data_IF_776255370871
#
_entry.id   IF_776255370871
#
_cell.length_a   1.000
_cell.length_b   1.000
_cell.length_c   1.000
_cell.angle_alpha   90.00
_cell.angle_beta   90.00
_cell.angle_gamma   90.00
#
_symmetry.space_group_name_H-M   'P 1'
#
loop_
_entity.id
_entity.type
_entity.pdbx_description
1 polymer ?
#
# COMPACT_ATOMS: atom_id res chain seq x y z
N UNK A 1 5.51 -23.94 -5.16
CA UNK A 1 5.66 -22.55 -5.23
C UNK A 1 6.28 -21.83 -4.49
N UNK A 2 7.25 -20.56 -4.77
CA UNK A 2 7.70 -20.12 -3.51
C UNK A 2 7.24 -18.55 -3.71
N UNK A 3 6.92 -18.29 -2.57
CA UNK A 3 6.10 -16.57 -2.56
C UNK A 3 7.27 -16.07 -1.13
N UNK A 4 7.34 -14.66 -1.78
CA UNK A 4 8.21 -13.98 -0.66
C UNK A 4 7.82 -12.04 -0.73
N UNK A 5 7.74 -12.00 0.55
CA UNK A 5 7.42 -10.24 0.36
C UNK A 5 8.88 -9.66 0.90
N UNK A 6 9.68 -8.94 -0.78
CA UNK A 6 10.77 -8.49 -0.55
C UNK A 6 10.68 -6.75 -0.07
N UNK A 7 11.67 -6.13 -0.06
CA UNK A 7 11.66 -4.71 0.28
C UNK A 7 12.21 -4.63 -1.77
N UNK A 8 12.05 -3.32 -1.66
CA UNK A 8 11.75 -2.93 -3.32
C UNK A 8 13.42 -2.71 -3.92
N UNK A 9 13.48 -3.03 -4.87
CA UNK A 9 14.73 -3.08 -5.57
C UNK A 9 15.09 -2.36 -7.26
N UNK A 10 15.59 -1.49 -7.70
CA UNK A 10 15.67 -0.84 -8.76
C UNK A 10 15.35 -1.68 -9.90
N UNK A 11 15.51 -2.64 -9.29
CA UNK A 11 14.90 -3.82 -10.98
C UNK A 11 13.42 -3.88 -10.68
N UNK A 12 13.14 -4.03 -9.64
CA UNK A 12 11.78 -3.48 -9.72
C UNK A 12 10.34 -2.83 -10.60
N UNK A 13 11.50 -1.12 -10.69
CA UNK A 13 10.66 -0.93 -11.24
C UNK A 13 9.64 -0.27 -12.16
N UNK A 14 10.02 -2.10 -13.16
CA UNK A 14 9.42 -1.77 -14.67
C UNK A 14 7.91 -2.73 -13.76
N UNK A 15 8.13 -3.21 -13.00
CA UNK A 15 7.27 -3.67 -12.58
C UNK A 15 6.06 -3.54 -11.78
N UNK A 16 6.90 -2.45 -10.71
CA UNK A 16 5.87 -1.04 -10.23
C UNK A 16 5.44 -0.36 -11.25
N UNK A 17 5.66 0.05 -12.16
CA UNK A 17 5.28 0.66 -12.58
C UNK A 17 3.70 0.31 -13.69
N UNK A 18 3.82 -1.37 -13.89
CA UNK A 18 3.08 -2.02 -14.88
C UNK A 18 1.92 -2.09 -13.89
N UNK A 19 2.26 -3.03 -12.60
CA UNK A 19 1.04 -3.11 -11.37
C UNK A 19 0.39 -1.97 -11.27
N UNK A 20 0.93 -0.76 -11.16
CA UNK A 20 -0.23 0.05 -10.50
C UNK A 20 -0.88 0.86 -11.69
N UNK A 21 -0.54 0.99 -13.22
CA UNK A 21 -1.12 0.96 -13.99
C UNK A 21 -1.88 0.32 -14.15
N UNK A 22 -1.87 -0.99 -14.28
CA UNK A 22 -2.48 -2.00 -14.64
C UNK A 22 -4.00 -2.15 -14.10
N UNK A 23 -4.02 -2.11 -13.03
CA UNK A 23 -5.43 -1.54 -11.57
C UNK A 23 -6.16 -0.68 -12.03
N UNK A 24 -5.64 0.43 -12.12
CA UNK A 24 -5.98 1.66 -12.35
C UNK A 24 -6.65 1.56 -13.93
N UNK A 25 -6.30 0.86 -14.79
CA UNK A 25 -7.08 0.59 -16.21
C UNK A 25 -7.90 -0.08 -15.74
N UNK A 26 -8.07 -1.68 -15.39
CA UNK A 26 -8.93 -2.72 -14.77
C UNK A 26 -9.93 -1.87 -14.06
N UNK A 27 -9.67 -1.18 -13.18
CA UNK A 27 -10.50 -0.59 -12.54
C UNK A 27 -11.87 0.78 -13.07
N UNK A 28 -11.27 0.96 -14.40
CA UNK A 28 -12.14 2.00 -14.89
C UNK A 28 -11.52 3.32 -14.59
N UNK A 29 -10.49 3.36 -13.45
CA UNK A 29 -9.72 4.93 -13.33
C UNK A 29 -9.18 5.49 -14.35
N UNK A 30 -9.43 7.17 -13.96
CA UNK A 30 -8.18 7.73 -14.96
C UNK A 30 -6.80 7.11 -14.11
N UNK A 31 -5.72 7.34 -14.77
CA UNK A 31 -3.93 7.96 -14.25
C UNK A 31 -4.06 9.59 -13.87
N UNK A 32 -4.58 9.63 -12.48
CA UNK A 32 -3.93 10.98 -12.45
C UNK A 32 -2.78 11.32 -12.15
N UNK A 33 -2.38 12.90 -11.83
CA UNK A 33 -1.28 13.26 -12.42
C UNK A 33 -0.30 12.94 -10.96
N UNK A 34 -0.96 12.63 -9.58
CA UNK A 34 -0.31 12.22 -8.74
C UNK A 34 0.20 10.87 -8.72
N UNK A 35 -0.58 9.63 -9.39
CA UNK A 35 -0.40 8.88 -9.77
C UNK A 35 0.84 8.34 -10.68
N UNK A 36 0.91 9.26 -12.00
CA UNK A 36 2.10 9.50 -12.72
C UNK A 36 3.34 9.65 -12.12
N UNK A 37 3.13 10.36 -10.86
CA UNK A 37 4.50 10.94 -10.34
C UNK A 37 4.76 10.05 -9.24
N UNK A 38 3.92 8.75 -8.92
CA UNK A 38 4.48 7.98 -8.00
C UNK A 38 5.01 6.29 -8.60
N UNK A 39 4.05 6.86 -9.97
CA UNK A 39 4.68 4.83 -11.00
C UNK A 39 5.63 5.60 -11.69
N UNK A 40 6.09 6.40 -12.05
CA UNK A 40 7.50 7.21 -12.15
C UNK A 40 8.73 7.00 -12.08
N UNK A 41 8.57 7.24 -10.68
CA UNK A 41 9.63 8.07 -9.15
C UNK A 41 9.19 7.35 -8.31
N UNK A 42 8.93 6.11 -7.71
CA UNK A 42 8.84 5.47 -6.61
C UNK A 42 9.67 6.09 -5.65
N UNK A 43 11.48 5.85 -6.10
CA UNK A 43 12.36 6.42 -5.36
C UNK A 43 12.08 7.91 -4.57
N UNK A 44 11.80 8.81 -5.23
CA UNK A 44 11.53 9.95 -5.18
C UNK A 44 10.73 10.31 -4.00
N UNK A 45 9.33 9.65 -4.36
CA UNK A 45 7.74 9.66 -3.69
C UNK A 45 8.39 8.96 -2.74
N UNK A 46 8.64 7.70 -2.28
CA UNK A 46 8.32 7.11 -1.18
C UNK A 46 9.45 7.03 -0.36
N UNK A 47 10.61 6.37 -0.94
CA UNK A 47 11.81 5.82 -0.49
C UNK A 47 13.07 7.23 -0.06
N UNK A 48 13.09 8.09 -0.75
CA UNK A 48 14.15 9.15 -0.15
C UNK A 48 12.98 9.89 0.91
N UNK A 49 11.61 9.99 1.59
CA UNK A 49 11.12 10.60 2.16
C UNK A 49 11.04 9.53 3.20
N UNK A 50 11.60 8.36 3.53
CA UNK A 50 11.58 7.79 4.59
C UNK A 50 10.42 6.55 4.92
N UNK A 51 9.88 6.31 3.42
CA UNK A 51 8.74 5.56 3.26
C UNK A 51 9.40 4.11 2.96
N UNK A 52 8.92 3.37 2.33
CA UNK A 52 8.96 1.85 1.93
C UNK A 52 7.87 1.24 0.94
N UNK A 53 8.53 0.54 0.00
CA UNK A 53 7.88 -0.26 -0.96
C UNK A 53 8.15 -1.57 -0.90
N UNK A 54 7.19 -2.56 -0.37
CA UNK A 54 7.00 -3.74 -0.37
C UNK A 54 6.30 -4.32 -1.37
N UNK A 55 7.44 -5.53 -2.65
CA UNK A 55 7.06 -6.46 -3.50
C UNK A 55 6.55 -7.49 -3.29
N UNK A 56 5.68 -7.98 -3.85
CA UNK A 56 5.10 -9.71 -3.46
C UNK A 56 5.77 -10.56 -4.77
N UNK A 57 6.32 -11.44 -4.64
CA UNK A 57 7.35 -11.78 -5.70
C UNK A 57 6.59 -13.73 -5.18
N UNK A 58 6.34 -13.83 -6.42
CA UNK A 58 5.59 -15.92 -6.72
C UNK A 58 6.77 -16.14 -7.67
N UNK A 59 7.59 -17.20 -7.00
CA UNK A 59 8.42 -17.54 -8.25
C UNK A 59 9.33 -16.98 -9.05
N UNK A 60 9.74 -15.95 -8.38
CA UNK A 60 10.62 -15.00 -8.59
C UNK A 60 10.87 -13.46 -9.34
N UNK A 61 8.61 -13.55 -9.46
CA UNK A 61 8.59 -12.86 -10.18
C UNK A 61 7.28 -11.70 -9.61
N UNK A 62 7.59 -10.66 -9.57
CA UNK A 62 6.94 -9.35 -8.92
C UNK A 62 5.22 -9.49 -9.17
N UNK A 63 4.40 -9.74 -8.34
CA UNK A 63 3.12 -10.16 -8.68
C UNK A 63 2.31 -9.34 -7.91
N UNK A 64 2.97 -7.98 -6.65
CA UNK A 64 2.02 -7.41 -6.26
C UNK A 64 3.17 -6.65 -5.34
N UNK A 65 2.47 -5.27 -4.81
CA UNK A 65 3.05 -4.32 -4.61
C UNK A 65 2.36 -3.39 -3.42
N UNK A 66 3.24 -2.89 -2.43
CA UNK A 66 2.71 -1.51 -1.28
C UNK A 66 3.59 -0.91 -1.29
N UNK A 67 3.02 0.33 -1.14
CA UNK A 67 4.10 1.41 -0.41
C UNK A 67 3.60 2.12 1.23
N UNK A 68 4.29 2.87 1.61
CA UNK A 68 4.20 3.49 2.76
C UNK A 68 5.46 4.54 2.83
N UNK A 69 4.31 5.65 3.50
CA UNK A 69 5.13 6.73 3.63
C UNK A 69 4.87 7.70 4.89
N UNK A 70 5.68 7.88 5.67
CA UNK A 70 5.61 8.73 7.02
C UNK A 70 4.90 10.40 5.98
N UNK A 71 4.23 10.81 6.76
CA UNK A 71 3.38 12.03 7.15
C UNK A 71 3.40 13.17 8.27
N UNK A 72 2.80 13.74 8.52
CA UNK A 72 2.65 14.24 9.53
C UNK A 72 1.52 14.24 10.38
N UNK A 73 0.53 13.46 9.63
CA UNK A 73 -0.55 12.56 10.29
C UNK A 73 -0.88 11.15 10.27
N UNK A 74 0.89 10.71 10.41
CA UNK A 74 1.13 9.30 10.80
C UNK A 74 1.62 8.47 9.80
N UNK A 75 1.59 7.05 9.27
CA UNK A 75 2.22 6.67 8.24
C UNK A 75 0.95 6.34 7.28
N UNK A 76 0.70 6.65 5.74
CA UNK A 76 -0.05 6.39 4.71
C UNK A 76 0.43 4.97 4.40
N UNK A 77 -0.71 4.12 4.13
CA UNK A 77 -0.44 3.34 3.28
C UNK A 77 -0.76 3.45 1.53
N UNK A 78 -0.06 2.75 0.71
CA UNK A 78 -0.73 3.49 -0.50
C UNK A 78 -0.27 2.09 -1.05
N UNK A 79 -0.99 2.40 -2.88
CA UNK A 79 -0.31 1.92 -3.83
C UNK A 79 -0.57 -0.29 -3.72
N UNK A 80 -1.37 -0.40 -2.85
CA UNK A 80 -1.68 -1.80 -2.76
C UNK A 80 -2.45 -2.27 -4.32
N UNK A 81 -2.18 -3.68 -4.74
CA UNK A 81 -2.51 -4.54 -5.92
C UNK A 81 -1.56 -5.61 -5.93
N UNK A 82 -2.59 -6.55 -6.42
CA UNK A 82 -2.09 -8.12 -6.50
C UNK A 82 -2.85 -8.32 -8.03
N UNK A 83 -1.62 -9.07 -8.66
CA UNK A 83 -2.20 -9.39 -9.82
C UNK A 83 -3.30 -10.21 -9.52
N UNK A 84 -4.38 -10.23 -10.92
CA UNK A 84 -5.59 -11.57 -10.83
C UNK A 84 -5.10 -12.76 -11.00
N UNK A 85 -4.15 -13.19 -11.67
CA UNK A 85 -2.92 -14.58 -11.36
C UNK A 85 -2.86 -14.62 -9.95
N UNK A 86 -2.47 -13.83 -9.18
CA UNK A 86 -1.68 -14.09 -7.74
C UNK A 86 -2.97 -13.78 -6.66
N UNK A 87 -3.90 -13.46 -7.10
CA UNK A 87 -5.34 -13.36 -5.99
C UNK A 87 -5.58 -14.42 -5.39
N UNK A 88 -5.59 -14.48 -3.95
CA UNK A 88 -6.60 -15.91 -3.69
C UNK A 88 -5.57 -16.44 -2.41
N UNK A 89 -4.38 -16.21 -2.64
CA UNK A 89 -2.80 -16.57 -1.88
C UNK A 89 -2.42 -15.83 -1.13
N UNK A 90 -3.21 -15.01 -0.29
CA UNK A 90 -2.74 -13.90 0.80
C UNK A 90 -1.88 -13.19 0.92
N UNK A 91 -1.81 -12.48 -0.76
CA UNK A 91 -0.21 -11.59 -0.59
C UNK A 91 -0.99 -10.31 -0.09
N UNK A 92 -1.81 -10.28 -0.55
CA UNK A 92 -2.43 -8.44 0.08
C UNK A 92 -2.21 -8.47 1.49
N UNK A 93 -2.93 -9.64 2.16
CA UNK A 93 -2.51 -9.49 3.90
C UNK A 93 -1.54 -9.36 4.04
N UNK A 94 -0.50 -10.45 3.57
CA UNK A 94 1.19 -10.13 3.55
C UNK A 94 1.98 -9.07 3.34
N UNK A 95 1.03 -8.40 2.49
CA UNK A 95 1.97 -6.71 2.03
C UNK A 95 1.67 -6.03 2.92
N UNK A 96 0.38 -6.25 3.82
CA UNK A 96 0.24 -5.22 4.61
C UNK A 96 0.61 -5.29 6.10
N UNK A 97 0.59 -6.40 6.09
CA UNK A 97 1.33 -6.92 7.25
C UNK A 97 2.92 -6.49 7.45
N UNK A 98 3.42 -6.20 6.54
CA UNK A 98 4.82 -6.02 6.44
C UNK A 98 4.86 -4.64 6.30
N UNK A 99 3.88 -3.65 5.63
CA UNK A 99 3.85 -2.24 6.07
C UNK A 99 3.36 -2.14 7.51
N UNK A 100 2.60 -2.36 7.91
CA UNK A 100 2.18 -2.64 9.55
C UNK A 100 3.46 -2.59 10.48
N UNK A 101 4.33 -3.79 10.37
CA UNK A 101 5.45 -3.95 11.10
C UNK A 101 6.49 -3.33 10.89
N UNK A 102 6.79 -2.36 9.50
CA UNK A 102 8.11 -1.75 9.35
C UNK A 102 7.61 -0.59 9.94
N UNK A 103 6.17 -0.06 10.14
CA UNK A 103 5.29 1.67 11.01
C UNK A 103 5.89 1.19 12.03
N UNK A 104 5.55 0.27 12.90
CA UNK A 104 5.43 -0.21 14.85
C UNK A 104 7.33 -0.06 14.80
N UNK A 105 8.11 -0.56 13.64
CA UNK A 105 9.18 -0.61 14.25
C UNK A 105 9.74 0.93 13.67
N UNK A 106 9.65 1.66 13.14
CA UNK A 106 9.96 3.14 13.33
C UNK A 106 9.29 3.91 13.77
N UNK A 107 8.26 3.58 14.97
CA UNK A 107 7.75 4.01 15.83
C UNK A 107 6.39 4.73 15.52
N UNK A 108 5.75 4.13 14.62
CA UNK A 108 4.22 4.81 14.03
C UNK A 108 3.49 4.85 15.03
N UNK A 109 2.96 5.46 15.20
CA UNK A 109 1.67 4.99 15.89
C UNK A 109 -0.16 5.00 15.58
N UNK A 110 -0.12 5.11 14.04
CA UNK A 110 -0.90 5.40 13.43
C UNK A 110 -0.59 5.21 11.71
N UNK A 111 -1.67 3.89 11.09
CA UNK A 111 -1.71 3.89 10.09
C UNK A 111 -3.29 4.96 9.58
N UNK A 112 -2.70 5.01 7.88
CA UNK A 112 -4.03 5.57 7.20
C UNK A 112 -3.79 5.34 5.65
N UNK A 113 -4.99 5.43 5.39
CA UNK A 113 -5.18 5.11 4.02
C UNK A 113 -6.52 5.81 3.33
N UNK A 114 -6.66 5.89 1.84
CA UNK A 114 -7.50 6.43 1.46
C UNK A 114 -7.64 5.32 -0.59
N UNK A 115 -9.05 4.84 -0.64
CA UNK A 115 -9.26 4.21 -1.52
C UNK A 115 -10.88 4.31 -1.91
N UNK A 116 -11.32 3.46 -3.19
CA UNK A 116 -12.50 3.73 -3.15
C UNK A 116 -13.57 2.91 -3.15
N UNK A 117 -14.69 3.09 -2.93
CA UNK A 117 -15.80 2.16 -2.46
C UNK A 117 -16.32 1.15 -3.45
N UNK A 118 -15.81 1.15 -4.74
CA UNK A 118 -15.73 0.25 -5.52
C UNK A 118 -14.96 -1.26 -5.09
N UNK A 119 -13.52 -1.08 -5.10
CA UNK A 119 -12.77 -1.56 -4.52
C UNK A 119 -13.60 -2.49 -2.84
N UNK A 120 -14.04 -3.06 -3.06
CA UNK A 120 -14.70 -3.94 -2.04
C UNK A 120 -13.90 -5.18 -1.55
N UNK A 121 -13.17 -6.07 -2.56
CA UNK A 121 -12.16 -6.95 -1.65
C UNK A 121 -11.02 -6.25 -0.84
N UNK A 122 -10.26 -5.24 -1.20
CA UNK A 122 -9.58 -4.58 -0.20
C UNK A 122 -10.46 -3.76 0.92
N UNK A 123 -11.04 -2.97 0.44
CA UNK A 123 -12.19 -2.46 1.83
C UNK A 123 -12.34 -3.58 2.83
N UNK A 124 -12.72 -4.88 2.28
CA UNK A 124 -13.21 -5.71 3.31
C UNK A 124 -11.72 -6.55 4.52
N UNK A 125 -10.75 -6.20 3.35
CA UNK A 125 -9.41 -7.01 3.77
C UNK A 125 -8.67 -5.66 5.27
N UNK A 126 -8.82 -4.55 4.67
CA UNK A 126 -8.57 -3.38 5.74
C UNK A 126 -9.77 -3.58 6.82
N UNK A 127 -10.68 -3.79 7.10
CA UNK A 127 -11.49 -3.82 8.06
C UNK A 127 -10.76 -5.42 8.66
N UNK A 128 -10.80 -6.05 8.45
CA UNK A 128 -10.30 -7.26 8.90
C UNK A 128 -9.08 -7.33 9.70
N UNK A 129 -8.33 -6.24 8.81
CA UNK A 129 -6.51 -6.14 9.77
C UNK A 129 -7.21 -4.89 10.71
N UNK A 130 -7.71 -4.54 11.05
CA UNK A 130 -8.46 -4.12 12.11
C UNK A 130 -8.29 -2.01 11.63
N UNK A 131 -8.56 -1.88 10.17
CA UNK A 131 -8.86 -0.82 10.32
C UNK A 131 -10.12 -0.20 9.88
N UNK A 132 -10.16 0.96 10.93
CA UNK A 132 -11.67 1.56 10.78
C UNK A 132 -12.17 3.39 9.90
N UNK A 133 -13.46 2.59 9.71
CA UNK A 133 -13.75 3.61 8.80
C UNK A 133 -13.67 5.34 9.03
N UNK A 134 -13.44 6.67 8.76
CA UNK A 134 -13.37 7.62 8.70
C UNK A 134 -13.95 8.73 8.03
N UNK A 135 -14.75 9.80 8.37
CA UNK A 135 -15.61 10.77 7.78
C UNK A 135 -14.32 11.18 6.61
N UNK A 136 -14.94 11.94 5.46
CA UNK A 136 -14.22 11.94 4.22
C UNK A 136 -13.89 13.46 4.72
N UNK A 137 -12.59 13.82 3.82
CA UNK A 137 -11.45 14.27 4.18
C UNK A 137 -11.33 14.80 2.74
N UNK A 138 -10.14 15.91 2.47
CA UNK A 138 -9.44 16.57 1.15
C UNK A 138 -8.56 15.39 0.75
N UNK A 139 -8.67 15.60 -0.34
CA UNK A 139 -7.69 14.57 -0.63
C UNK A 139 -7.10 14.75 -1.52
N UNK A 140 -5.79 14.40 -2.66
CA UNK A 140 -5.36 14.84 -3.98
C UNK A 140 -6.28 14.03 -5.08
N UNK A 141 -6.58 13.02 -4.61
CA UNK A 141 -7.22 12.15 -5.39
C UNK A 141 -9.02 12.18 -5.19
N UNK A 142 -9.28 12.13 -7.00
CA UNK A 142 -10.54 12.44 -7.49
C UNK A 142 -11.59 10.44 -7.12
N UNK A 143 -10.90 9.75 -7.02
CA UNK A 143 -10.95 8.83 -7.04
C UNK A 143 -11.31 8.14 -5.27
N UNK A 144 -11.07 8.59 -4.52
CA UNK A 144 -10.48 8.58 -3.03
C UNK A 144 -11.85 8.89 -2.87
N UNK A 145 -12.96 7.81 -2.04
CA UNK A 145 -14.01 8.12 -1.17
C UNK A 145 -13.99 7.60 0.02
N UNK A 146 -13.44 6.62 0.19
CA UNK A 146 -13.14 5.86 1.69
C UNK A 146 -11.79 5.92 2.35
N UNK A 147 -12.00 6.49 3.66
CA UNK A 147 -10.87 7.08 4.24
C UNK A 147 -10.82 6.07 5.60
N UNK A 148 -9.36 5.70 5.89
CA UNK A 148 -9.69 4.35 6.98
C UNK A 148 -8.30 4.56 7.77
N UNK A 149 -8.38 4.52 9.09
CA UNK A 149 -6.96 4.40 9.93
C UNK A 149 -6.79 3.13 10.97
N UNK A 150 -5.79 2.66 10.93
CA UNK A 150 -5.42 2.15 12.13
C UNK A 150 -4.31 2.12 13.27
N UNK A 151 -4.99 2.72 14.56
CA UNK A 151 -3.83 3.18 15.53
C UNK A 151 -2.80 1.84 15.80
N UNK A 152 -2.18 1.86 15.99
CA UNK A 152 -0.83 0.84 16.67
C UNK A 152 -0.86 1.38 17.85
N UNK A 153 -0.36 0.55 18.78
CA UNK A 153 -0.14 0.70 19.91
C UNK A 153 0.97 0.78 20.32
N UNK A 154 2.29 1.17 20.64
CA UNK A 154 3.62 1.52 20.83
C UNK A 154 4.06 0.30 21.47
N UNK A 155 5.29 -0.57 21.28
CA UNK A 155 5.64 -1.61 21.38
C UNK A 155 5.90 -1.10 23.10
N UNK A 156 5.29 -2.22 23.70
CA UNK A 156 5.42 -2.03 25.43
C UNK A 156 6.82 -2.30 25.76
N UNK A 157 7.41 -1.49 26.12
CA UNK A 157 9.05 -1.14 27.32
C UNK A 157 8.51 -1.20 28.25
N UNK A 158 9.13 -2.79 28.66
CA UNK A 158 8.71 -3.04 30.66
C UNK A 158 9.91 -2.03 30.14
N UNK A 159 9.15 -1.19 31.93
CA UNK A 159 10.53 -0.21 32.59
C UNK A 159 11.19 -1.06 33.99
#
# INVERSE_FOLDING_TARGET
>A
MTVAIVDFRPDHAAAWAQLNTTWLIEGGFAIEAKDRVAIDDPQGVFLDKGGRIFIAEKDGEAVGCCAMVPTDDGVEVCKMTVTPAARGLGLARRLLEACEAAARQAGAVRLYLETNSALKPAIALYESAGFVHLPPRPTPYERADVFMEKRLQPSRTRL
#
